data_IF_229103911526
#
_entry.id   IF_229103911526
#
_cell.length_a   1.000
_cell.length_b   1.000
_cell.length_c   1.000
_cell.angle_alpha   90.00
_cell.angle_beta   90.00
_cell.angle_gamma   90.00
#
_symmetry.space_group_name_H-M   'P 1'
#
loop_
_entity.id
_entity.type
_entity.pdbx_description
1 polymer ?
#
# COMPACT_ATOMS: atom_id res chain seq x y z
N UNK A 1 11.51 11.95 -32.11
CA UNK A 1 12.58 12.23 -31.20
C UNK A 1 11.35 13.18 -29.98
N UNK A 2 10.62 12.56 -29.32
CA UNK A 2 9.71 13.72 -28.24
C UNK A 2 11.13 13.59 -26.80
N UNK A 3 11.09 15.14 -27.05
CA UNK A 3 11.75 15.79 -25.92
C UNK A 3 11.36 15.87 -24.18
N UNK A 4 11.50 14.90 -23.49
CA UNK A 4 10.97 14.73 -22.51
C UNK A 4 11.41 15.99 -21.57
N UNK A 5 10.07 16.79 -21.27
CA UNK A 5 9.99 18.19 -20.57
C UNK A 5 10.44 17.83 -19.53
N UNK A 6 11.77 18.74 -18.56
CA UNK A 6 12.19 18.19 -17.11
C UNK A 6 11.05 18.44 -15.93
N UNK A 7 9.96 17.52 -16.06
CA UNK A 7 9.28 17.87 -14.80
C UNK A 7 9.64 16.66 -13.66
N UNK A 8 10.09 16.59 -12.42
CA UNK A 8 10.28 15.61 -11.25
C UNK A 8 8.95 14.40 -11.61
N UNK A 9 9.94 13.17 -12.05
CA UNK A 9 9.47 12.24 -12.43
C UNK A 9 8.76 11.91 -10.85
N UNK A 10 7.43 11.78 -10.24
CA UNK A 10 6.85 11.47 -9.06
C UNK A 10 7.24 9.94 -8.89
N UNK A 11 7.28 10.01 -7.00
CA UNK A 11 7.56 8.72 -6.92
C UNK A 11 6.57 8.05 -5.69
N UNK A 12 6.16 6.98 -6.04
CA UNK A 12 5.04 6.12 -5.16
C UNK A 12 5.51 5.07 -4.39
N UNK A 13 5.29 4.84 -3.52
CA UNK A 13 5.49 3.54 -2.21
C UNK A 13 3.95 2.90 -2.40
N UNK A 14 4.36 1.61 -2.90
CA UNK A 14 3.33 0.96 -2.30
C UNK A 14 3.35 0.01 -1.14
N UNK A 15 2.28 -0.43 -0.69
CA UNK A 15 2.81 -1.12 0.61
C UNK A 15 1.44 -2.43 0.41
N UNK A 16 1.58 -3.08 0.45
CA UNK A 16 0.61 -4.49 0.30
C UNK A 16 0.25 -4.84 2.04
N UNK A 17 -0.55 -4.25 2.61
CA UNK A 17 -0.49 -4.47 4.29
C UNK A 17 -0.08 -5.74 4.57
N UNK A 18 0.23 -5.76 5.88
CA UNK A 18 1.01 -7.31 6.39
C UNK A 18 2.14 -7.55 5.61
N UNK A 19 1.71 -9.58 6.13
CA UNK A 19 3.31 -10.10 4.48
C UNK A 19 2.07 -11.68 5.24
N UNK A 20 2.39 -12.43 4.40
CA UNK A 20 1.89 -13.82 4.10
C UNK A 20 1.47 -15.03 5.59
N UNK A 21 2.41 -14.46 6.73
CA UNK A 21 2.82 -14.97 7.90
C UNK A 21 1.80 -14.37 8.93
N UNK A 22 1.41 -13.35 8.78
CA UNK A 22 0.68 -12.53 9.66
C UNK A 22 -0.80 -13.42 10.16
N UNK A 23 -0.74 -13.39 11.19
CA UNK A 23 -1.59 -14.17 11.87
C UNK A 23 -3.34 -13.16 12.09
N UNK A 24 -4.04 -13.63 11.75
CA UNK A 24 -6.01 -13.80 12.10
C UNK A 24 -6.54 -12.94 10.70
N UNK A 25 -5.55 -12.35 9.75
CA UNK A 25 -6.34 -11.42 8.54
C UNK A 25 -6.44 -12.29 7.99
N UNK A 26 -7.76 -12.92 7.58
CA UNK A 26 -8.64 -14.16 7.03
C UNK A 26 -9.94 -13.56 6.80
N UNK A 27 -10.39 -14.22 5.59
CA UNK A 27 -11.66 -14.17 5.57
C UNK A 27 -11.96 -15.80 5.85
N UNK A 28 -13.85 -15.84 6.19
CA UNK A 28 -13.91 -17.19 7.31
C UNK A 28 -13.87 -18.48 6.45
N UNK A 29 -13.19 -18.58 4.26
CA UNK A 29 -13.21 -19.37 3.93
C UNK A 29 -11.46 -19.47 4.05
N UNK A 30 -10.31 -18.65 4.25
CA UNK A 30 -9.51 -18.65 4.95
C UNK A 30 -8.83 -18.07 3.88
N UNK A 31 -8.64 -16.84 2.96
CA UNK A 31 -8.19 -16.16 1.91
C UNK A 31 -7.76 -14.65 3.07
N UNK A 32 -6.47 -15.07 3.17
CA UNK A 32 -5.73 -14.19 3.72
C UNK A 32 -5.54 -12.38 3.11
N UNK A 33 -5.52 -11.50 4.03
CA UNK A 33 -5.84 -10.02 3.85
C UNK A 33 -4.45 -9.80 3.20
N UNK A 34 -3.33 -10.46 3.02
CA UNK A 34 -2.45 -10.51 2.30
C UNK A 34 -2.08 -10.23 0.93
N UNK A 35 -3.13 -11.69 0.76
CA UNK A 35 -3.19 -12.70 -0.65
C UNK A 35 -4.05 -11.34 -1.31
N UNK A 36 -4.80 -10.86 -0.96
CA UNK A 36 -5.53 -9.41 -1.49
C UNK A 36 -4.38 -8.01 -1.67
N UNK A 37 -3.93 -8.29 -0.80
CA UNK A 37 -3.57 -6.42 -0.43
C UNK A 37 -2.42 -6.90 -1.73
N UNK A 38 -1.66 -7.77 -1.79
CA UNK A 38 -0.87 -8.05 -3.13
C UNK A 38 -0.83 -7.98 -4.49
N UNK A 39 -2.23 -8.35 -4.64
CA UNK A 39 -2.44 -8.74 -6.33
C UNK A 39 -3.04 -7.18 -6.19
N UNK A 40 -3.91 -6.44 -5.66
CA UNK A 40 -4.37 -5.42 -5.85
C UNK A 40 -3.21 -4.14 -5.52
N UNK A 41 -1.72 -4.30 -5.01
CA UNK A 41 -0.47 -3.49 -4.86
C UNK A 41 -0.18 -3.89 -6.51
N UNK A 42 0.16 -5.30 -6.99
CA UNK A 42 1.08 -5.52 -8.17
C UNK A 42 -0.16 -5.18 -9.38
N UNK A 43 -1.59 -4.49 -9.28
CA UNK A 43 -2.31 -4.40 -10.55
C UNK A 43 -1.94 -2.92 -10.30
N UNK A 44 -2.14 -2.32 -9.52
CA UNK A 44 -1.75 -0.87 -9.01
C UNK A 44 -0.78 -0.13 -9.97
N UNK A 45 0.70 -1.24 -9.16
CA UNK A 45 1.85 -0.49 -9.85
C UNK A 45 1.86 -0.51 -11.50
N UNK A 46 1.65 -1.87 -12.25
CA UNK A 46 0.99 -1.72 -13.35
C UNK A 46 0.96 -0.26 -13.88
N UNK A 47 -0.27 -0.41 -13.40
CA UNK A 47 -0.94 1.39 -14.03
C UNK A 47 0.09 2.16 -13.88
N UNK A 48 0.29 2.46 -12.21
CA UNK A 48 1.15 3.43 -12.46
C UNK A 48 2.43 3.83 -13.25
N UNK A 49 3.20 2.72 -13.49
CA UNK A 49 4.26 2.60 -13.89
C UNK A 49 3.90 2.77 -15.28
N UNK A 50 2.61 2.45 -16.20
CA UNK A 50 2.31 2.60 -17.25
C UNK A 50 1.61 4.24 -17.47
N UNK A 51 1.81 4.57 -16.49
CA UNK A 51 1.03 6.57 -16.29
C UNK A 51 2.63 7.00 -16.32
N UNK A 52 3.71 6.33 -16.42
CA UNK A 52 5.11 6.82 -16.12
C UNK A 52 5.62 7.41 -15.15
N UNK A 53 5.16 6.73 -14.19
CA UNK A 53 5.71 7.23 -12.47
C UNK A 53 6.27 6.18 -11.86
N UNK A 54 7.73 6.41 -10.84
CA UNK A 54 8.08 5.40 -10.58
C UNK A 54 7.87 5.32 -9.42
N UNK A 55 7.59 3.39 -8.83
CA UNK A 55 7.22 2.75 -7.98
C UNK A 55 7.90 2.17 -7.46
N UNK A 56 7.82 2.18 -6.21
CA UNK A 56 8.78 1.05 -5.21
C UNK A 56 7.70 0.74 -4.91
N UNK A 57 7.73 -0.85 -4.37
CA UNK A 57 7.26 -1.92 -2.72
C UNK A 57 7.48 -1.62 -1.77
N UNK A 58 7.11 -1.29 -0.62
CA UNK A 58 7.34 -1.65 0.96
C UNK A 58 7.03 -2.93 1.34
N UNK A 59 6.62 -3.87 0.94
CA UNK A 59 6.64 -4.96 1.61
C UNK A 59 7.37 -6.14 0.80
N UNK A 60 7.12 -7.41 1.26
CA UNK A 60 8.21 -8.40 0.59
C UNK A 60 6.81 -9.80 0.77
N UNK A 61 7.12 -11.12 -0.45
CA UNK A 61 6.90 -11.83 -0.46
C UNK A 61 7.14 -13.15 0.44
N UNK A 62 8.40 -12.93 1.05
CA UNK A 62 8.89 -13.84 1.69
C UNK A 62 9.47 -13.65 3.02
N UNK A 63 8.97 -12.48 3.83
CA UNK A 63 8.71 -12.16 5.52
C UNK A 63 7.98 -10.56 5.41
N UNK A 64 7.58 -10.32 6.78
CA UNK A 64 6.72 -9.86 6.84
C UNK A 64 7.93 -8.11 7.73
N UNK A 65 7.72 -7.32 6.58
CA UNK A 65 8.61 -6.26 6.70
C UNK A 65 7.86 -5.23 8.16
N UNK A 66 8.67 -4.85 9.11
CA UNK A 66 8.29 -4.08 10.53
C UNK A 66 7.69 -2.48 9.67
N UNK A 67 6.36 -2.18 10.64
CA UNK A 67 6.05 -1.08 10.06
C UNK A 67 7.12 0.44 10.14
N UNK A 68 8.01 0.43 10.86
CA UNK A 68 8.75 1.45 10.84
C UNK A 68 9.64 1.58 9.92
N UNK A 69 10.09 0.24 8.92
CA UNK A 69 10.76 0.01 8.21
C UNK A 69 10.11 0.45 6.82
N UNK A 70 8.99 -0.11 6.65
CA UNK A 70 8.39 0.82 5.12
C UNK A 70 7.82 2.09 5.47
N UNK A 71 7.37 2.44 6.12
CA UNK A 71 8.13 4.17 6.22
C UNK A 71 9.34 4.55 6.38
N UNK A 72 9.89 3.93 6.53
CA UNK A 72 11.61 4.12 6.55
C UNK A 72 12.08 3.95 5.41
N UNK A 73 11.39 3.13 4.67
CA UNK A 73 11.93 3.44 3.07
C UNK A 73 11.18 4.25 2.35
N UNK A 74 10.03 4.42 2.51
CA UNK A 74 9.80 6.12 2.21
C UNK A 74 10.32 7.33 2.18
N UNK A 75 10.63 7.58 3.25
CA UNK A 75 11.44 8.85 3.90
C UNK A 75 13.16 8.97 3.67
N UNK A 76 13.14 8.04 3.22
CA UNK A 76 14.94 7.47 2.90
C UNK A 76 14.76 7.51 0.91
N UNK A 77 13.85 6.97 0.74
CA UNK A 77 14.01 7.01 -0.62
C UNK A 77 13.35 8.64 -1.56
N UNK A 78 12.53 9.09 -0.33
CA UNK A 78 11.83 10.99 -0.74
C UNK A 78 10.81 10.29 -1.46
N UNK A 79 10.05 9.43 -1.14
CA UNK A 79 8.36 9.62 -2.40
C UNK A 79 7.87 10.86 -1.99
N UNK A 80 6.88 10.91 -2.97
CA UNK A 80 6.07 11.82 -3.21
C UNK A 80 5.09 11.92 -2.30
N UNK A 81 4.35 9.83 -2.64
CA UNK A 81 3.47 9.46 -1.96
C UNK A 81 3.79 8.33 -1.31
N UNK A 82 2.90 7.66 -0.46
CA UNK A 82 2.56 6.76 0.43
C UNK A 82 1.57 5.97 0.44
N UNK A 83 1.53 5.25 -0.48
CA UNK A 83 -0.24 4.32 -0.59
C UNK A 83 -0.05 3.11 0.39
N UNK A 84 -0.57 2.66 1.30
CA UNK A 84 -1.26 1.48 2.18
C UNK A 84 -2.30 0.99 1.40
N UNK A 85 -2.49 -0.58 1.16
CA UNK A 85 -3.85 -1.18 0.40
C UNK A 85 -3.88 -2.36 1.71
N UNK A 86 -5.23 -2.07 2.44
CA UNK A 86 -5.55 -3.00 3.41
C UNK A 86 -7.33 -3.66 3.16
N UNK A 87 -7.46 -4.57 3.57
CA UNK A 87 -8.70 -5.01 3.07
C UNK A 87 -9.59 -5.59 4.36
N UNK A 88 -10.35 -4.66 4.90
CA UNK A 88 -10.86 -4.97 6.27
C UNK A 88 -11.62 -5.98 6.35
N UNK A 89 -12.14 -6.23 7.61
CA UNK A 89 -12.46 -7.45 8.11
C UNK A 89 -13.50 -6.83 9.21
N UNK A 90 -15.01 -6.92 9.50
CA UNK A 90 -15.59 -7.06 10.85
C UNK A 90 -15.78 -8.40 11.59
N UNK A 91 -15.77 -8.96 12.88
CA UNK A 91 -16.50 -10.07 13.49
C UNK A 91 -16.51 -10.86 13.15
N UNK A 92 -16.78 -12.50 13.14
CA UNK A 92 -15.72 -13.47 12.91
C UNK A 92 -16.27 -14.09 12.08
N UNK A 93 -17.60 -13.72 10.90
CA UNK A 93 -17.99 -14.98 9.72
C UNK A 93 -18.65 -13.85 8.58
N UNK A 94 -19.67 -13.95 8.09
CA UNK A 94 -19.96 -13.27 6.59
C UNK A 94 -20.59 -12.23 7.52
N UNK A 95 -20.67 -10.95 7.27
CA UNK A 95 -21.64 -10.21 7.70
C UNK A 95 -21.80 -8.79 6.50
N UNK A 96 -22.99 -8.18 6.83
CA UNK A 96 -22.86 -7.01 5.87
C UNK A 96 -22.40 -5.80 5.68
N UNK A 97 -21.24 -5.62 6.62
CA UNK A 97 -20.25 -4.65 6.54
C UNK A 97 -19.77 -4.76 5.16
N UNK A 98 -19.51 -3.83 4.43
CA UNK A 98 -18.57 -3.94 2.81
C UNK A 98 -18.58 -2.51 2.83
N UNK A 99 -17.81 -2.16 1.63
CA UNK A 99 -17.69 -0.68 0.94
C UNK A 99 -16.11 -0.29 0.44
N UNK A 100 -15.97 0.76 1.39
CA UNK A 100 -14.54 1.40 0.64
C UNK A 100 -14.29 2.19 1.50
N UNK A 101 -12.52 2.76 2.50
CA UNK A 101 -12.52 3.52 3.02
C UNK A 101 -11.32 3.89 2.61
N UNK A 102 -10.77 4.87 3.45
CA UNK A 102 -9.38 5.97 3.02
C UNK A 102 -8.67 6.56 4.22
N UNK A 103 -8.19 6.31 4.97
CA UNK A 103 -7.49 6.83 6.00
C UNK A 103 -6.49 7.71 5.09
N UNK A 104 -6.51 9.28 5.48
CA UNK A 104 -5.26 9.90 4.99
C UNK A 104 -4.60 10.41 6.85
N UNK A 105 -3.20 10.48 6.91
CA UNK A 105 -2.40 11.02 7.98
C UNK A 105 -2.58 12.53 7.58
N UNK A 106 -3.70 13.79 7.94
CA UNK A 106 -3.49 14.78 8.03
C UNK A 106 -2.35 15.16 8.84
N UNK A 107 -1.10 15.69 8.75
CA UNK A 107 -0.58 16.69 9.98
C UNK A 107 -1.91 16.88 11.14
N UNK A 108 -1.45 16.81 12.20
CA UNK A 108 -2.45 17.59 12.86
C UNK A 108 -2.16 19.04 12.56
N UNK A 109 -2.82 20.01 12.46
CA UNK A 109 -2.53 21.50 12.43
C UNK A 109 -1.55 22.08 13.61
N UNK A 110 -0.57 22.01 13.15
CA UNK A 110 0.53 22.22 14.12
C UNK A 110 0.11 24.00 14.75
N UNK A 111 -0.39 24.00 15.31
CA UNK A 111 -0.96 25.40 16.02
C UNK A 111 0.72 25.98 16.10
N UNK A 112 1.34 26.71 14.80
CA UNK A 112 2.06 28.28 14.99
C UNK A 112 1.84 28.87 16.48
#
# INVERSE_FOLDING_TARGET
MNKSLGGKQMKIILDAGHGYETPGKRSPDGFREYEFNRQAAHHCRKLLEQAGLTVMDSHSDEWDIPLSERTGMANRWKADCYVSIHANAYGTGWNSANGIETYVHTPALQKQ
#
